data_IF_903613596483
#
_entry.id   IF_903613596483
#
_cell.length_a   1.000
_cell.length_b   1.000
_cell.length_c   1.000
_cell.angle_alpha   90.00
_cell.angle_beta   90.00
_cell.angle_gamma   90.00
#
_symmetry.space_group_name_H-M   'P 1'
#
loop_
_entity.id
_entity.type
_entity.pdbx_description
1 polymer ?
#
# COMPACT_ATOMS: atom_id res chain seq x y z
N UNK A 1 19.68 11.73 -33.73
CA UNK A 1 19.05 11.88 -32.88
C UNK A 1 18.53 10.78 -31.72
N UNK A 2 19.41 11.16 -30.50
CA UNK A 2 19.04 10.45 -29.59
C UNK A 2 17.87 11.02 -29.32
N UNK A 3 16.95 9.74 -29.21
CA UNK A 3 15.66 9.31 -28.50
C UNK A 3 15.81 9.58 -27.25
N UNK A 4 15.56 10.40 -26.18
CA UNK A 4 15.16 10.36 -24.71
C UNK A 4 14.49 9.14 -24.71
N UNK A 5 14.36 7.87 -23.98
CA UNK A 5 13.42 6.64 -23.64
C UNK A 5 12.89 6.89 -22.69
N UNK A 6 11.50 6.37 -21.64
CA UNK A 6 11.01 6.50 -20.67
C UNK A 6 10.77 4.97 -20.44
N UNK A 7 11.00 4.61 -19.59
CA UNK A 7 10.82 3.06 -19.01
C UNK A 7 10.11 2.73 -18.06
N UNK A 8 8.87 2.45 -17.89
CA UNK A 8 7.92 1.98 -16.77
C UNK A 8 8.17 0.38 -16.57
N UNK A 9 8.12 0.11 -15.07
CA UNK A 9 8.71 -0.96 -15.21
C UNK A 9 8.28 -1.05 -13.30
N UNK A 10 8.06 -2.15 -12.60
CA UNK A 10 7.36 -3.15 -11.03
C UNK A 10 9.22 -3.34 -10.77
N UNK A 11 9.41 -3.06 -9.25
CA UNK A 11 9.95 -4.22 -8.65
C UNK A 11 10.29 -5.57 -9.23
N UNK A 12 9.21 -6.25 -9.58
CA UNK A 12 9.30 -7.58 -9.93
C UNK A 12 10.43 -7.80 -11.34
N UNK A 13 9.91 -6.76 -12.29
CA UNK A 13 10.57 -7.04 -13.56
C UNK A 13 11.90 -6.02 -13.48
N UNK A 14 11.88 -5.35 -12.61
CA UNK A 14 13.65 -4.62 -12.70
C UNK A 14 14.62 -5.74 -13.32
N UNK A 15 14.51 -6.97 -12.60
CA UNK A 15 15.96 -7.50 -13.19
C UNK A 15 16.07 -7.90 -14.58
N UNK A 16 14.79 -7.68 -15.29
CA UNK A 16 14.90 -7.69 -16.76
C UNK A 16 15.52 -6.34 -17.43
N UNK A 17 15.26 -5.78 -16.98
CA UNK A 17 15.80 -4.68 -17.23
C UNK A 17 17.63 -4.51 -17.45
N UNK A 18 18.00 -4.92 -16.22
CA UNK A 18 19.58 -5.50 -15.74
C UNK A 18 20.01 -6.41 -16.70
N UNK A 19 19.32 -7.63 -17.11
CA UNK A 19 19.28 -8.62 -18.18
C UNK A 19 19.19 -8.44 -19.68
N UNK A 20 18.82 -7.08 -19.73
CA UNK A 20 18.95 -6.53 -21.46
C UNK A 20 19.65 -5.91 -21.71
N UNK A 21 20.73 -5.58 -21.02
CA UNK A 21 21.52 -4.36 -21.22
C UNK A 21 20.71 -3.27 -21.48
N UNK A 22 19.71 -2.59 -21.53
CA UNK A 22 19.41 -1.31 -22.10
C UNK A 22 20.01 -0.49 -21.04
N UNK A 23 20.92 0.36 -21.83
CA UNK A 23 21.41 1.67 -21.15
C UNK A 23 20.66 2.24 -20.58
N UNK A 24 20.45 2.98 -19.09
CA UNK A 24 19.57 3.53 -18.27
C UNK A 24 20.38 4.62 -17.34
N UNK A 25 20.37 5.80 -17.62
CA UNK A 25 20.98 7.10 -17.09
C UNK A 25 20.85 7.41 -15.78
N UNK A 26 19.40 7.14 -15.72
CA UNK A 26 18.92 7.77 -14.38
C UNK A 26 17.38 6.63 -13.81
N UNK A 27 17.17 6.51 -12.80
CA UNK A 27 16.23 5.55 -11.90
C UNK A 27 15.85 5.85 -10.69
N UNK A 28 14.16 6.41 -10.67
CA UNK A 28 13.20 6.49 -9.66
C UNK A 28 12.64 5.13 -9.38
N UNK A 29 13.22 4.76 -7.97
CA UNK A 29 12.44 3.99 -7.47
C UNK A 29 11.36 4.69 -6.66
N UNK A 30 10.03 4.55 -6.70
CA UNK A 30 8.81 4.81 -6.29
C UNK A 30 8.59 3.65 -4.98
N UNK A 31 8.05 4.16 -3.87
CA UNK A 31 7.29 3.49 -2.74
C UNK A 31 9.06 2.69 -2.54
N UNK A 32 9.67 3.15 -2.56
CA UNK A 32 10.99 2.84 -2.20
C UNK A 32 11.54 1.84 -0.94
N UNK A 33 10.44 2.15 0.18
CA UNK A 33 10.94 0.74 0.95
C UNK A 33 10.34 -0.73 0.42
N UNK A 34 10.13 -0.76 -0.45
CA UNK A 34 9.56 -2.24 -1.19
C UNK A 34 11.22 -3.13 -1.78
N UNK A 35 11.94 -1.42 -1.76
CA UNK A 35 13.13 -2.29 -2.88
C UNK A 35 14.19 -3.36 -1.63
N UNK A 36 13.98 -3.28 -0.46
CA UNK A 36 14.79 -3.83 0.79
C UNK A 36 14.20 -5.18 0.93
N UNK A 37 13.05 -5.70 -0.03
CA UNK A 37 12.47 -6.94 0.16
C UNK A 37 13.10 -8.28 -0.59
N UNK A 38 13.63 -9.16 -0.40
CA UNK A 38 14.66 -10.42 -0.60
C UNK A 38 14.78 -10.62 -2.04
N UNK A 39 13.67 -9.93 -2.74
CA UNK A 39 13.60 -10.93 -3.92
C UNK A 39 13.69 -9.54 -5.14
N UNK A 40 13.52 -8.43 -4.54
CA UNK A 40 13.73 -7.07 -5.56
C UNK A 40 15.14 -6.47 -4.70
N UNK A 41 15.94 -6.75 -3.70
CA UNK A 41 17.31 -5.80 -3.31
C UNK A 41 18.45 -6.28 -4.29
N UNK A 42 18.59 -7.48 -4.58
CA UNK A 42 19.83 -7.43 -5.78
C UNK A 42 19.70 -7.00 -6.90
N UNK A 43 18.58 -6.70 -7.61
CA UNK A 43 18.35 -5.99 -8.89
C UNK A 43 18.94 -4.34 -8.33
N UNK A 44 18.12 -3.59 -7.04
CA UNK A 44 18.42 -2.27 -6.61
C UNK A 44 19.88 -2.02 -6.54
N UNK A 45 20.39 -3.30 -5.53
CA UNK A 45 21.79 -2.75 -5.06
C UNK A 45 22.89 -2.94 -6.70
N UNK A 46 22.11 -4.27 -7.62
CA UNK A 46 23.22 -3.48 -8.95
C UNK A 46 23.29 -2.19 -9.47
N UNK A 47 22.12 -2.17 -9.62
CA UNK A 47 21.88 -0.58 -10.31
C UNK A 47 22.36 0.90 -9.66
N UNK A 48 21.96 0.60 -8.04
CA UNK A 48 22.62 1.89 -7.08
C UNK A 48 24.24 1.38 -7.55
N UNK A 49 24.72 0.50 -7.60
CA UNK A 49 26.75 0.04 -6.94
C UNK A 49 27.31 0.46 -9.09
N UNK A 50 26.36 0.87 -9.47
CA UNK A 50 26.92 1.96 -10.98
C UNK A 50 27.26 3.24 -11.06
N UNK A 51 28.38 3.37 -11.16
CA UNK A 51 28.82 4.73 -11.39
C UNK A 51 28.09 5.47 -12.42
N UNK A 52 27.49 5.22 -13.18
CA UNK A 52 27.25 5.71 -14.71
C UNK A 52 25.66 6.00 -14.78
N UNK A 53 24.89 5.50 -13.26
CA UNK A 53 23.43 5.19 -13.18
C UNK A 53 23.02 6.21 -11.82
N UNK A 54 22.13 7.28 -11.92
CA UNK A 54 21.62 7.95 -10.71
C UNK A 54 20.13 7.44 -10.28
N UNK A 55 20.34 6.96 -9.09
CA UNK A 55 19.27 6.62 -8.16
C UNK A 55 18.64 7.36 -7.37
N UNK A 56 17.56 7.66 -7.45
CA UNK A 56 16.93 8.13 -6.68
C UNK A 56 15.26 7.32 -5.51
N UNK A 57 15.20 7.48 -4.89
CA UNK A 57 14.43 6.69 -4.11
C UNK A 57 13.82 7.33 -3.25
N UNK A 58 12.52 7.40 -3.02
CA UNK A 58 11.03 7.65 -2.87
C UNK A 58 9.79 7.18 -1.92
N UNK A 59 10.24 7.48 -0.71
CA UNK A 59 8.69 6.67 -0.32
C UNK A 59 8.68 7.44 1.34
N UNK A 60 7.43 7.66 1.75
CA UNK A 60 6.90 7.60 2.47
C UNK A 60 7.16 7.15 3.91
N UNK A 61 7.18 5.68 4.05
CA UNK A 61 7.46 4.69 5.24
C UNK A 61 8.67 4.18 4.51
N UNK A 62 10.01 4.69 5.18
CA UNK A 62 11.41 3.95 4.77
C UNK A 62 11.30 2.72 5.84
N UNK A 63 11.93 2.01 5.57
CA UNK A 63 12.12 0.59 6.34
C UNK A 63 13.55 0.37 6.68
N UNK A 64 14.05 0.17 7.95
CA UNK A 64 15.00 0.29 8.68
C UNK A 64 14.77 -0.93 9.26
N UNK A 65 16.17 -2.28 8.84
CA UNK A 65 15.91 -3.75 9.26
C UNK A 65 17.17 -3.27 10.55
N UNK A 66 16.91 -3.85 11.54
CA UNK A 66 17.42 -4.31 12.84
C UNK A 66 18.88 -5.73 12.41
N UNK A 67 18.11 -6.23 11.74
CA UNK A 67 19.21 -6.88 11.61
C UNK A 67 20.09 -7.05 10.40
N UNK A 68 21.71 -7.20 10.76
CA UNK A 68 22.84 -6.94 9.87
C UNK A 68 22.68 -7.80 8.25
N UNK A 69 22.07 -9.12 8.88
CA UNK A 69 21.64 -10.37 7.03
C UNK A 69 20.52 -9.24 6.33
N UNK A 70 19.79 -8.29 6.58
CA UNK A 70 18.44 -8.00 6.16
C UNK A 70 18.77 -6.40 5.28
N UNK A 71 18.50 -6.34 4.40
CA UNK A 71 18.66 -4.85 3.48
C UNK A 71 17.79 -3.79 4.17
N UNK A 72 18.22 -3.08 4.60
CA UNK A 72 17.81 -1.88 4.91
C UNK A 72 18.09 -0.06 4.39
N UNK A 73 17.54 0.55 4.46
CA UNK A 73 17.54 1.83 3.95
C UNK A 73 18.48 2.77 4.25
N UNK A 74 18.82 2.57 5.36
CA UNK A 74 19.47 3.19 5.94
C UNK A 74 21.49 2.70 5.64
N UNK A 75 21.54 1.86 4.61
CA UNK A 75 23.02 1.63 3.80
C UNK A 75 23.15 2.63 3.45
N UNK A 76 23.68 3.61 3.08
CA UNK A 76 24.25 5.03 2.82
C UNK A 76 24.71 4.37 0.93
N UNK A 77 25.21 2.50 1.05
CA UNK A 77 26.05 2.78 -0.17
C UNK A 77 25.27 2.33 -1.33
N UNK A 78 24.06 2.11 -0.74
CA UNK A 78 22.98 1.59 -1.78
C UNK A 78 21.76 2.77 -1.92
N UNK A 79 21.54 2.99 -0.84
CA UNK A 79 20.43 4.73 -0.83
C UNK A 79 20.92 5.85 -0.98
N UNK A 80 22.32 6.01 -0.39
CA UNK A 80 23.09 7.41 -0.38
C UNK A 80 22.10 8.08 0.78
N UNK A 81 22.47 9.54 0.78
CA UNK A 81 22.30 10.58 2.06
C UNK A 81 20.65 10.89 1.66
N UNK A 82 20.03 10.81 2.58
CA UNK A 82 18.66 11.50 2.92
C UNK A 82 18.82 13.03 2.43
N UNK A 83 18.17 12.87 1.30
CA UNK A 83 18.26 14.95 0.92
C UNK A 83 17.27 15.16 1.14
N UNK A 84 16.02 14.87 1.46
CA UNK A 84 14.63 15.60 2.25
C UNK A 84 13.40 14.62 2.36
N UNK A 85 13.39 15.66 3.86
CA UNK A 85 12.29 14.85 4.50
C UNK A 85 11.32 15.96 4.63
N UNK A 86 9.84 15.33 4.49
CA UNK A 86 8.67 16.26 4.66
C UNK A 86 8.13 14.61 5.21
N UNK A 87 7.52 15.82 6.72
CA UNK A 87 6.98 15.23 7.78
C UNK A 87 4.91 15.47 8.03
N UNK A 88 4.14 14.40 8.38
CA UNK A 88 2.88 14.44 7.93
C UNK A 88 2.86 15.74 9.27
N UNK A 89 3.43 15.81 9.87
CA UNK A 89 3.07 17.42 10.85
C UNK A 89 3.51 18.21 10.13
N UNK A 90 4.12 18.51 9.34
CA UNK A 90 4.16 20.14 8.39
C UNK A 90 3.44 19.59 7.31
N UNK A 91 3.11 19.15 7.03
CA UNK A 91 1.98 18.95 5.85
C UNK A 91 0.50 19.35 6.28
N UNK A 92 0.63 18.65 7.87
CA UNK A 92 -0.98 19.20 8.19
C UNK A 92 -0.84 20.09 8.63
N UNK A 93 0.46 21.07 9.41
CA UNK A 93 0.73 22.63 9.87
C UNK A 93 0.47 23.48 8.63
N UNK A 94 0.88 23.07 7.02
CA UNK A 94 0.90 23.99 6.13
C UNK A 94 -0.43 23.91 4.99
N UNK A 95 -1.40 22.97 6.09
CA UNK A 95 -2.84 22.41 5.55
C UNK A 95 -2.74 22.18 4.14
N UNK A 96 -1.36 21.28 3.46
CA UNK A 96 -1.60 20.16 2.65
C UNK A 96 -2.37 18.91 3.02
N UNK A 97 -2.15 18.28 4.08
CA UNK A 97 -3.26 17.54 4.92
C UNK A 97 -3.96 17.67 5.56
N UNK A 98 -5.19 17.03 6.02
CA UNK A 98 -5.90 17.00 7.30
C UNK A 98 -5.27 16.17 7.89
N UNK A 99 -5.34 16.40 9.50
CA UNK A 99 -4.78 15.47 10.12
C UNK A 99 -5.96 14.19 10.17
N UNK A 100 -5.33 13.20 10.59
CA UNK A 100 -6.24 11.87 10.91
C UNK A 100 -6.58 11.82 12.17
N UNK A 101 -7.87 11.27 12.18
CA UNK A 101 -8.61 10.39 13.35
C UNK A 101 -8.64 9.19 13.20
N UNK A 102 -8.15 8.95 14.68
CA UNK A 102 -8.11 7.44 14.89
C UNK A 102 -9.37 7.18 15.48
N UNK A 103 -10.08 6.20 15.44
CA UNK A 103 -10.95 5.49 16.16
C UNK A 103 -10.72 4.14 16.30
N UNK A 104 -10.19 3.65 17.20
CA UNK A 104 -9.97 1.99 17.69
C UNK A 104 -11.01 1.31 18.50
N UNK A 105 -11.89 0.43 17.92
CA UNK A 105 -12.94 -0.37 18.19
C UNK A 105 -11.92 -1.43 18.50
N UNK A 106 -12.47 -2.23 20.00
CA UNK A 106 -12.14 -3.65 20.61
C UNK A 106 -13.20 -4.69 20.07
N UNK A 107 -12.96 -5.82 19.53
CA UNK A 107 -14.11 -6.61 18.95
C UNK A 107 -13.42 -7.66 19.94
N UNK A 108 -14.82 -8.33 20.37
CA UNK A 108 -14.75 -9.90 21.18
C UNK A 108 -14.29 -10.83 20.06
N UNK A 109 -13.52 -11.47 20.75
CA UNK A 109 -12.98 -12.90 19.88
C UNK A 109 -14.11 -13.81 20.28
N UNK A 110 -14.54 -14.59 19.88
CA UNK A 110 -14.76 -16.32 19.89
C UNK A 110 -14.06 -16.85 20.33
N UNK A 111 -14.24 -18.11 21.47
CA UNK A 111 -12.99 -18.78 21.57
C UNK A 111 -12.08 -19.43 20.63
N UNK A 112 -12.92 -19.22 19.09
CA UNK A 112 -11.84 -20.23 18.46
C UNK A 112 -10.92 -18.84 17.97
N UNK A 113 -10.58 -17.74 19.19
CA UNK A 113 -9.92 -16.65 18.41
C UNK A 113 -10.46 -15.76 17.12
N UNK A 114 -11.47 -16.10 16.48
CA UNK A 114 -12.26 -15.37 15.59
C UNK A 114 -12.96 -14.26 16.08
N UNK A 115 -13.37 -12.92 15.58
CA UNK A 115 -14.45 -12.11 15.10
C UNK A 115 -15.46 -12.70 14.49
N UNK A 116 -16.92 -13.24 14.98
CA UNK A 116 -17.80 -13.05 13.89
C UNK A 116 -17.95 -12.28 13.49
N UNK A 117 -18.45 -12.68 11.85
CA UNK A 117 -18.58 -11.64 11.04
C UNK A 117 -20.16 -10.69 10.99
N UNK A 118 -20.80 -10.99 11.42
CA UNK A 118 -22.13 -10.26 11.69
C UNK A 118 -21.60 -9.61 13.00
N UNK A 119 -20.47 -9.39 13.80
CA UNK A 119 -20.20 -8.15 14.76
C UNK A 119 -19.56 -7.81 14.08
N UNK A 120 -18.41 -7.94 13.01
CA UNK A 120 -17.60 -7.04 12.21
C UNK A 120 -18.33 -5.79 11.17
N UNK A 121 -19.92 -6.75 10.90
CA UNK A 121 -20.67 -6.20 10.30
C UNK A 121 -21.42 -5.14 11.06
N UNK A 122 -21.58 -5.09 11.77
CA UNK A 122 -22.42 -4.46 12.68
C UNK A 122 -21.99 -3.02 13.31
N UNK A 123 -20.42 -3.17 13.73
CA UNK A 123 -19.35 -2.26 13.85
C UNK A 123 -18.59 -1.21 12.95
N UNK A 124 -18.94 -1.77 11.83
CA UNK A 124 -18.56 -1.21 10.73
C UNK A 124 -19.53 -0.16 10.41
N UNK A 125 -20.67 -0.91 10.44
CA UNK A 125 -22.39 -0.19 10.06
C UNK A 125 -21.92 1.57 11.32
N UNK A 126 -21.99 0.96 12.69
CA UNK A 126 -21.92 1.78 13.62
C UNK A 126 -20.71 2.94 13.20
N UNK A 127 -19.42 2.56 12.98
CA UNK A 127 -18.24 3.62 12.68
C UNK A 127 -18.92 4.29 11.24
N UNK A 128 -19.13 3.89 9.94
CA UNK A 128 -19.96 4.79 8.98
C UNK A 128 -21.14 5.83 9.60
N UNK A 129 -21.74 5.32 10.71
CA UNK A 129 -23.18 6.29 11.15
C UNK A 129 -22.11 7.65 11.95
N UNK A 130 -21.47 7.14 12.36
CA UNK A 130 -20.35 7.85 13.62
C UNK A 130 -19.40 8.44 13.13
N UNK A 131 -18.80 8.44 12.09
CA UNK A 131 -18.20 9.62 11.66
C UNK A 131 -18.99 10.23 10.33
N UNK A 132 -20.16 10.03 10.10
CA UNK A 132 -21.26 10.66 9.17
C UNK A 132 -20.10 11.03 7.49
N UNK A 133 -19.83 10.04 7.03
CA UNK A 133 -18.37 10.02 5.83
C UNK A 133 -19.66 10.14 4.63
N UNK A 134 -19.17 10.52 3.73
CA UNK A 134 -19.42 10.32 2.07
C UNK A 134 -19.06 9.40 1.46
N UNK A 135 -18.12 8.67 1.79
CA UNK A 135 -17.12 8.10 1.48
C UNK A 135 -15.91 7.18 2.10
N UNK A 136 -16.22 6.09 2.06
CA UNK A 136 -15.40 4.86 3.25
C UNK A 136 -14.69 3.87 2.32
N UNK A 137 -13.93 3.79 2.68
CA UNK A 137 -12.46 2.51 2.08
C UNK A 137 -11.82 1.66 3.22
N UNK A 138 -12.78 0.28 3.14
CA UNK A 138 -12.85 -1.09 3.86
C UNK A 138 -11.96 -1.57 3.27
N UNK A 139 -10.63 -1.80 4.38
CA UNK A 139 -9.22 -2.62 3.95
C UNK A 139 -9.31 -4.14 4.35
N UNK A 140 -9.78 -5.20 3.75
CA UNK A 140 -9.36 -6.34 4.75
C UNK A 140 -8.59 -7.31 4.56
N UNK A 141 -7.68 -7.76 5.58
CA UNK A 141 -6.41 -8.67 5.25
C UNK A 141 -6.66 -9.74 4.82
N UNK A 142 -7.46 -10.31 4.18
CA UNK A 142 -8.74 -11.88 3.49
C UNK A 142 -9.27 -11.04 2.38
N UNK A 143 -9.19 -12.17 1.46
CA UNK A 143 -10.26 -12.16 0.51
C UNK A 143 -11.78 -12.34 1.76
N UNK A 144 -11.46 -13.76 1.95
CA UNK A 144 -12.68 -13.80 2.56
C UNK A 144 -13.28 -13.11 3.62
N UNK A 145 -12.90 -12.11 3.99
CA UNK A 145 -13.47 -11.13 4.86
C UNK A 145 -14.19 -10.25 4.37
N UNK A 146 -13.98 -9.61 3.27
CA UNK A 146 -14.88 -9.24 1.96
C UNK A 146 -16.17 -10.22 1.87
N UNK A 147 -15.62 -11.10 1.39
CA UNK A 147 -16.77 -12.83 0.68
C UNK A 147 -17.77 -12.39 1.58
N UNK A 148 -17.40 -12.52 2.73
CA UNK A 148 -17.87 -13.09 4.20
C UNK A 148 -19.06 -12.06 5.03
N UNK A 149 -18.41 -11.04 4.63
CA UNK A 149 -18.97 -9.69 5.19
C UNK A 149 -20.27 -9.48 3.80
N UNK A 150 -20.36 -9.79 3.17
CA UNK A 150 -21.62 -9.28 1.95
C UNK A 150 -22.23 -10.37 1.91
N UNK A 151 -21.72 -11.89 1.88
CA UNK A 151 -22.55 -12.80 1.05
C UNK A 151 -23.23 -13.62 2.82
N UNK A 152 -22.52 -13.21 3.78
CA UNK A 152 -22.94 -13.76 5.23
C UNK A 152 -23.88 -13.16 5.74
N UNK A 153 -23.69 -11.80 5.37
CA UNK A 153 -24.22 -10.45 6.39
C UNK A 153 -25.56 -10.00 5.56
N UNK A 154 -26.24 -9.03 5.97
CA UNK A 154 -27.01 -8.02 5.35
C UNK A 154 -26.21 -6.46 5.70
N UNK A 155 -25.02 -6.59 5.19
CA UNK A 155 -23.89 -5.81 5.10
C UNK A 155 -24.43 -4.53 3.77
N UNK A 156 -24.28 -5.25 2.80
CA UNK A 156 -24.85 -4.68 1.73
C UNK A 156 -26.16 -3.84 1.31
N UNK A 157 -27.16 -4.52 1.84
CA UNK A 157 -28.46 -3.96 2.11
C UNK A 157 -28.55 -3.05 2.66
N UNK A 158 -28.07 -2.76 3.99
CA UNK A 158 -27.53 -1.81 4.95
C UNK A 158 -26.92 -0.53 4.06
N UNK A 159 -26.16 -1.00 3.35
CA UNK A 159 -25.09 0.46 3.14
C UNK A 159 -25.96 1.20 1.86
N UNK A 160 -26.73 0.03 1.02
CA UNK A 160 -27.74 0.64 0.06
C UNK A 160 -29.02 1.36 0.57
N UNK A 161 -29.12 1.09 2.14
CA UNK A 161 -30.82 1.44 3.00
C UNK A 161 -30.09 3.12 3.16
N UNK A 162 -28.72 3.12 3.60
CA UNK A 162 -27.82 4.58 4.04
C UNK A 162 -28.00 5.77 2.53
N UNK A 163 -28.27 4.73 1.24
CA UNK A 163 -27.44 5.67 0.07
C UNK A 163 -26.30 5.57 -0.37
N UNK A 164 -25.52 4.64 0.06
CA UNK A 164 -24.37 4.20 -0.15
C UNK A 164 -24.54 3.37 -1.43
N UNK A 165 -23.70 3.60 -2.71
CA UNK A 165 -23.02 2.75 -3.50
C UNK A 165 -22.32 1.82 -3.29
N UNK A 166 -22.14 0.59 -3.22
CA UNK A 166 -20.59 -0.42 -2.81
C UNK A 166 -19.99 -1.12 -4.15
N UNK A 167 -18.70 -1.03 -3.68
CA UNK A 167 -18.22 -1.72 -4.41
C UNK A 167 -17.00 -2.39 -3.93
N UNK A 168 -16.56 -3.74 -4.31
CA UNK A 168 -15.29 -4.65 -3.94
C UNK A 168 -14.16 -5.08 -5.00
N UNK A 169 -13.52 -5.17 -4.40
CA UNK A 169 -12.52 -5.61 -5.73
C UNK A 169 -11.34 -6.65 -5.42
N UNK A 170 -11.08 -7.91 -5.25
CA UNK A 170 -10.64 -8.95 -4.77
C UNK A 170 -9.56 -9.26 -5.76
N UNK A 171 -8.33 -9.98 -5.99
CA UNK A 171 -7.57 -10.23 -6.88
C UNK A 171 -8.06 -11.86 -7.69
N UNK A 172 -8.60 -12.53 -7.01
CA UNK A 172 -9.17 -13.70 -7.08
C UNK A 172 -10.12 -13.43 -8.09
N UNK A 173 -11.29 -12.58 -7.74
CA UNK A 173 -12.74 -12.55 -8.47
C UNK A 173 -12.96 -10.97 -9.04
N UNK A 174 -11.95 -10.70 -9.03
CA UNK A 174 -12.26 -8.83 -9.88
C UNK A 174 -12.80 -7.94 -9.60
N UNK A 175 -13.83 -7.41 -9.73
CA UNK A 175 -14.77 -5.99 -8.99
C UNK A 175 -15.87 -6.46 -9.33
N UNK A 176 -16.58 -6.23 -8.39
CA UNK A 176 -18.61 -6.22 -8.06
C UNK A 176 -18.68 -4.42 -7.74
N UNK A 177 -19.95 -4.92 -8.44
CA UNK A 177 -20.36 -2.88 -7.84
C UNK A 177 -22.30 -2.94 -7.78
N UNK A 178 -22.58 -2.80 -6.81
CA UNK A 178 -23.74 -2.82 -6.26
C UNK A 178 -24.17 -4.61 -6.69
N UNK A 179 -23.28 -5.67 -6.35
CA UNK A 179 -23.77 -7.10 -6.80
C UNK A 179 -23.36 -7.50 -8.14
N UNK A 180 -23.01 -6.47 -8.88
CA UNK A 180 -22.84 -6.65 -10.30
C UNK A 180 -21.25 -7.24 -10.76
N UNK A 181 -21.18 -7.90 -11.29
CA UNK A 181 -19.59 -8.20 -11.77
C UNK A 181 -19.56 -7.56 -13.11
#
# INVERSE_FOLDING_TARGET
YRYNKLIFTTYHSLHRIQESGINVDTIYFDEAHNSVQRHFYPAVEFFAGLDTIRCYFFTATPKYNKSVESPSMDDEEVYGEEIERITPRELIENGYILPPKLSIKELEMTEAGRTPVWKECEHLLETIDECGVDKVLICARRIAQIVNLIDDTDFASQLQSRGYSWMYITSSTGAYIDGMK
#
